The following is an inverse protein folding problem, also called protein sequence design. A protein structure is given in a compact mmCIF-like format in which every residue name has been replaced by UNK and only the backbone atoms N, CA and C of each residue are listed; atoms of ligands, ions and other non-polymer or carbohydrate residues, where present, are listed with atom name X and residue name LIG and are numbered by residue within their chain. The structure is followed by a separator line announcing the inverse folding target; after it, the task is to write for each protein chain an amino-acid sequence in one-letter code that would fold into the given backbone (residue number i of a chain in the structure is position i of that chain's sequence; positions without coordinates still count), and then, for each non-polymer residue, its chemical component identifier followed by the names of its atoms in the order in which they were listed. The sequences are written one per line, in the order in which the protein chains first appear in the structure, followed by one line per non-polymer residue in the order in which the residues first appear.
data_IF_519409901738
#
_entry.id   IF_519409901738
#
_cell.length_a   1.000
_cell.length_b   1.000
_cell.length_c   1.000
_cell.angle_alpha   90.00
_cell.angle_beta   90.00
_cell.angle_gamma   90.00
#
_symmetry.space_group_name_H-M   'P 1'
#
loop_
_entity.id
_entity.type
_entity.pdbx_description
1 polymer ?
#
# COMPACT_ATOMS: atom_id res chain seq x y z
N UNK A 1 30.33 -0.85 -17.39
CA UNK A 1 28.89 -0.79 -16.35
C UNK A 1 27.54 0.09 -17.29
N UNK A 2 27.93 1.02 -17.47
CA UNK A 2 27.15 1.99 -18.14
C UNK A 2 26.01 1.32 -19.00
N UNK A 3 26.75 0.60 -20.32
CA UNK A 3 25.92 -0.41 -20.90
C UNK A 3 25.32 -1.62 -20.53
N UNK A 4 25.13 -1.57 -19.31
CA UNK A 4 24.53 -2.31 -18.57
C UNK A 4 23.52 -1.84 -17.78
N UNK A 5 23.82 -0.56 -16.88
CA UNK A 5 22.51 -0.17 -16.95
C UNK A 5 21.43 0.71 -17.64
N UNK A 6 22.11 0.71 -18.68
CA UNK A 6 21.68 0.93 -20.31
C UNK A 6 20.82 0.16 -20.71
N UNK A 7 20.70 -1.04 -20.77
CA UNK A 7 20.28 -2.41 -20.97
C UNK A 7 19.03 -2.55 -19.86
N UNK A 8 18.62 -2.42 -18.46
CA UNK A 8 18.59 -2.45 -17.23
C UNK A 8 17.19 -1.38 -17.70
N UNK A 9 17.73 -0.37 -18.05
CA UNK A 9 16.55 0.70 -18.30
C UNK A 9 15.62 1.25 -19.17
N UNK A 10 16.40 0.20 -20.38
CA UNK A 10 15.58 0.15 -21.63
C UNK A 10 14.48 -0.80 -21.32
N UNK A 11 14.91 -2.01 -20.27
CA UNK A 11 13.77 -3.03 -19.78
C UNK A 11 12.77 -2.67 -19.12
N UNK A 12 13.53 -1.84 -18.29
CA UNK A 12 11.97 -1.34 -16.79
C UNK A 12 11.54 -0.16 -17.77
N UNK A 13 11.39 0.46 -18.89
CA UNK A 13 10.87 1.33 -19.55
C UNK A 13 9.76 0.72 -20.56
N UNK A 14 10.51 -0.66 -20.95
CA UNK A 14 9.19 -1.36 -21.65
C UNK A 14 8.38 -2.01 -20.46
N UNK A 15 8.62 -2.40 -19.44
CA UNK A 15 8.04 -2.97 -18.18
C UNK A 15 6.76 -1.92 -17.69
N UNK A 16 7.53 -1.06 -17.89
CA UNK A 16 6.97 0.55 -17.38
C UNK A 16 5.46 0.47 -18.40
N UNK A 17 5.82 0.52 -19.56
CA UNK A 17 4.28 0.48 -20.55
C UNK A 17 3.28 -0.56 -21.01
N UNK A 18 3.98 -1.59 -20.71
CA UNK A 18 3.24 -2.67 -20.13
C UNK A 18 2.01 -2.55 -18.77
N UNK A 19 2.92 -2.04 -17.90
CA UNK A 19 2.37 -2.28 -15.92
C UNK A 19 1.27 -0.79 -16.28
N UNK A 20 1.54 0.38 -17.11
CA UNK A 20 0.41 1.58 -17.66
C UNK A 20 -0.69 0.82 -18.38
N UNK A 21 -0.48 -0.11 -19.51
CA UNK A 21 -1.66 -0.91 -20.32
C UNK A 21 -2.16 -1.02 -19.51
N UNK A 22 -1.64 -2.20 -18.07
CA UNK A 22 -2.91 -3.21 -17.21
C UNK A 22 -3.34 -1.56 -16.33
N UNK A 23 -2.82 -1.10 -15.64
CA UNK A 23 -3.55 -0.08 -14.83
C UNK A 23 -4.29 1.01 -15.22
N UNK A 24 -4.15 1.13 -16.42
CA UNK A 24 -5.11 2.38 -17.54
C UNK A 24 -5.80 1.55 -18.22
N UNK A 25 -6.00 0.10 -18.48
CA UNK A 25 -7.49 -0.77 -19.40
C UNK A 25 -8.49 -0.25 -18.72
N UNK A 26 -9.71 0.11 -19.48
CA UNK A 26 -9.41 0.02 -20.87
C UNK A 26 -9.73 1.52 -21.29
N UNK A 27 -9.10 2.38 -20.19
CA UNK A 27 -9.06 3.83 -20.31
C UNK A 27 -7.81 4.24 -21.57
N UNK A 28 -7.40 3.57 -21.46
CA UNK A 28 -6.10 3.73 -22.89
C UNK A 28 -7.27 3.82 -24.12
N UNK A 29 -8.01 3.58 -24.25
CA UNK A 29 -8.53 3.19 -25.56
C UNK A 29 -9.81 4.80 -25.70
N UNK A 30 -9.31 5.33 -26.83
CA UNK A 30 -10.60 6.37 -27.40
C UNK A 30 -12.01 6.18 -27.02
N UNK A 31 -12.26 5.09 -27.27
CA UNK A 31 -14.07 4.56 -27.23
C UNK A 31 -14.36 4.82 -26.20
N UNK A 32 -13.39 4.21 -25.00
CA UNK A 32 -13.65 4.26 -23.74
C UNK A 32 -13.99 5.45 -23.07
N UNK A 33 -12.63 6.16 -23.25
CA UNK A 33 -12.04 7.51 -22.93
C UNK A 33 -13.21 8.42 -22.82
N UNK A 34 -14.03 8.33 -23.90
CA UNK A 34 -15.14 9.63 -24.48
C UNK A 34 -16.41 9.11 -23.49
N UNK A 35 -16.50 7.94 -22.97
CA UNK A 35 -17.26 8.11 -21.50
C UNK A 35 -17.36 8.94 -20.61
N UNK A 36 -18.86 9.83 -20.50
CA UNK A 36 -18.27 10.46 -19.37
C UNK A 36 -18.52 9.89 -17.75
N UNK A 37 -17.23 10.51 -17.06
CA UNK A 37 -17.31 10.14 -15.71
C UNK A 37 -16.65 8.33 -16.31
N UNK A 38 -17.24 7.59 -16.65
CA UNK A 38 -16.64 5.88 -16.88
C UNK A 38 -15.16 5.72 -17.31
N UNK A 39 -14.80 6.73 -17.98
CA UNK A 39 -14.32 6.90 -19.00
C UNK A 39 -12.76 7.23 -18.96
N UNK A 40 -12.84 8.01 -17.53
CA UNK A 40 -11.29 8.27 -16.65
C UNK A 40 -11.18 6.81 -15.65
N UNK A 41 -11.85 5.80 -15.32
CA UNK A 41 -11.88 5.16 -14.38
C UNK A 41 -11.09 3.68 -15.12
N UNK A 42 -9.61 3.17 -14.92
CA UNK A 42 -9.24 1.27 -15.24
C UNK A 42 -10.42 0.68 -14.69
N UNK A 43 -10.60 -0.51 -15.18
CA UNK A 43 -11.20 -1.39 -14.44
C UNK A 43 -10.23 -2.13 -13.30
N UNK A 44 -9.35 -2.14 -13.24
CA UNK A 44 -8.60 -2.26 -12.26
C UNK A 44 -9.22 -1.13 -10.69
N UNK A 45 -9.36 -0.46 -11.02
CA UNK A 45 -10.20 0.76 -10.10
C UNK A 45 -11.40 0.38 -9.94
N UNK A 46 -12.36 -0.16 -11.09
CA UNK A 46 -13.55 -0.49 -10.71
C UNK A 46 -13.73 -1.19 -10.41
N UNK A 47 -13.03 -2.59 -10.40
CA UNK A 47 -13.20 -3.63 -9.62
C UNK A 47 -12.68 -3.97 -7.79
N UNK A 48 -11.33 -3.25 -8.27
CA UNK A 48 -11.17 -2.77 -6.73
C UNK A 48 -11.71 -2.15 -5.32
N UNK A 49 -12.36 -0.93 -6.00
CA UNK A 49 -13.60 0.14 -5.50
C UNK A 49 -14.98 -0.92 -5.21
N UNK A 50 -15.02 -1.28 -6.61
CA UNK A 50 -16.80 -1.58 -6.69
C UNK A 50 -16.75 -2.98 -5.68
N UNK A 51 -15.60 -4.01 -5.87
CA UNK A 51 -15.54 -5.00 -4.85
C UNK A 51 -15.43 -5.09 -3.33
N UNK A 52 -14.96 -3.41 -2.98
CA UNK A 52 -14.55 -2.96 -1.95
C UNK A 52 -16.07 -2.27 -1.43
N UNK A 53 -16.94 -1.73 -1.95
CA UNK A 53 -18.59 -1.39 -2.18
C UNK A 53 -18.87 -2.42 -1.71
N UNK A 54 -19.25 -3.23 -2.71
CA UNK A 54 -20.02 -4.44 -2.74
C UNK A 54 -19.97 -5.16 -1.16
N UNK A 55 -18.63 -5.58 -0.88
CA UNK A 55 -18.75 -6.01 0.39
C UNK A 55 -18.67 -5.41 1.45
N UNK A 56 -18.34 -4.23 1.48
CA UNK A 56 -19.46 -3.01 2.55
C UNK A 56 -20.71 -3.26 2.79
N UNK A 57 -21.37 -3.50 2.04
CA UNK A 57 -22.65 -3.14 2.12
C UNK A 57 -23.29 -4.98 2.27
N UNK A 58 -22.45 -6.10 1.31
CA UNK A 58 -23.29 -7.11 1.65
C UNK A 58 -22.44 -8.09 3.12
N UNK A 59 -21.54 -7.61 3.58
CA UNK A 59 -21.40 -7.51 5.11
C UNK A 59 -22.01 -6.78 6.25
N UNK A 60 -22.66 -5.74 5.85
CA UNK A 60 -23.60 -4.61 6.58
C UNK A 60 -22.29 -3.89 7.59
N UNK A 61 -21.20 -3.33 6.31
CA UNK A 61 -20.47 -2.59 7.16
C UNK A 61 -19.57 -3.14 8.76
N UNK A 62 -18.82 -4.43 8.12
CA UNK A 62 -18.43 -4.89 9.02
C UNK A 62 -16.73 -4.70 9.89
N UNK A 63 -16.39 -3.31 8.66
CA UNK A 63 -15.18 -2.84 9.01
C UNK A 63 -15.39 -1.62 10.24
N UNK A 64 -16.41 -1.60 10.36
CA UNK A 64 -17.09 -0.60 11.50
C UNK A 64 -17.76 -1.35 12.48
N UNK A 65 -18.37 -2.33 12.39
CA UNK A 65 -19.18 -3.14 13.61
C UNK A 65 -17.97 -4.04 14.49
N UNK A 66 -17.40 -4.05 13.70
CA UNK A 66 -16.01 -5.43 14.33
C UNK A 66 -14.82 -4.72 14.24
N UNK A 67 -14.81 -3.58 13.95
CA UNK A 67 -12.99 -2.84 14.43
C UNK A 67 -12.64 -2.79 15.69
N UNK A 68 -13.54 -2.89 16.85
CA UNK A 68 -13.01 -3.44 18.34
C UNK A 68 -13.24 -4.73 18.76
N UNK A 69 -13.74 -5.20 18.00
CA UNK A 69 -13.23 -6.94 17.79
C UNK A 69 -11.87 -7.16 17.15
N UNK A 70 -11.23 -6.57 16.39
CA UNK A 70 -10.18 -6.65 15.70
C UNK A 70 -9.33 -5.92 16.83
N UNK A 71 -9.35 -4.99 17.22
CA UNK A 71 -8.21 -4.48 18.21
C UNK A 71 -8.22 -5.50 18.98
N UNK A 72 -9.30 -6.23 19.71
CA UNK A 72 -9.10 -7.04 20.93
C UNK A 72 -8.21 -8.38 20.44
N UNK A 73 -8.57 -8.79 19.14
CA UNK A 73 -7.30 -9.67 18.72
C UNK A 73 -6.72 -9.57 18.94
N UNK A 74 -6.07 -8.51 18.18
CA UNK A 74 -4.89 -7.75 18.42
C UNK A 74 -3.86 -7.34 19.85
N UNK A 75 -5.06 -7.36 20.74
CA UNK A 75 -4.22 -6.86 22.89
C UNK A 75 -4.64 -8.52 23.28
N UNK A 76 -5.17 -9.62 22.51
CA UNK A 76 -5.13 -10.79 23.21
C UNK A 76 -4.43 -11.62 22.39
N UNK A 77 -3.71 -11.32 21.64
CA UNK A 77 -2.67 -12.06 20.76
C UNK A 77 -2.43 -13.53 21.45
N UNK A 78 -2.03 -14.47 21.45
CA UNK A 78 -1.47 -15.40 21.78
C UNK A 78 -0.37 -15.97 21.51
N UNK A 79 0.69 -16.25 21.75
CA UNK A 79 1.85 -16.89 21.00
C UNK A 79 1.46 -18.48 20.21
N UNK A 80 1.59 -18.65 18.98
CA UNK A 80 1.23 -19.28 18.36
C UNK A 80 2.07 -21.02 18.20
N UNK A 81 0.95 -22.30 18.52
CA UNK A 81 1.42 -23.45 18.42
C UNK A 81 1.90 -23.81 16.87
N UNK A 82 1.20 -23.52 15.95
CA UNK A 82 1.35 -23.85 14.42
C UNK A 82 1.65 -22.36 14.05
N UNK A 83 2.71 -22.41 12.62
CA UNK A 83 2.70 -20.84 12.28
C UNK A 83 3.06 -20.07 13.06
N UNK A 84 2.04 -18.41 12.83
CA UNK A 84 2.63 -17.34 13.59
C UNK A 84 1.38 -16.78 14.27
N UNK A 85 1.82 -15.82 15.45
CA UNK A 85 0.59 -15.34 15.59
C UNK A 85 -0.07 -14.17 15.06
N UNK A 86 -1.73 -14.13 15.68
CA UNK A 86 -2.72 -12.88 14.91
C UNK A 86 -1.80 -11.45 14.91
N UNK A 87 -0.52 -11.39 15.95
CA UNK A 87 0.11 -9.89 16.22
C UNK A 87 1.36 -10.20 15.10
N UNK A 88 1.68 -11.05 15.00
CA UNK A 88 3.22 -11.11 14.31
C UNK A 88 2.58 -11.57 12.46
N UNK A 89 1.31 -11.86 12.02
CA UNK A 89 1.11 -12.01 10.79
C UNK A 89 0.04 -10.37 11.12
N UNK A 90 0.02 -9.82 11.75
CA UNK A 90 -0.32 -7.96 11.94
C UNK A 90 1.09 -7.50 11.31
N UNK A 91 1.65 -7.68 12.41
CA UNK A 91 3.11 -6.84 11.88
C UNK A 91 4.17 -7.26 10.53
N UNK A 92 3.86 -8.53 10.32
CA UNK A 92 4.17 -8.83 9.18
C UNK A 92 3.30 -8.37 7.66
N UNK A 93 2.08 -8.45 7.78
CA UNK A 93 1.73 -7.66 6.92
C UNK A 93 1.50 -5.84 6.57
N UNK A 94 1.78 -5.41 8.07
CA UNK A 94 2.03 -3.93 8.44
C UNK A 94 3.55 -3.28 7.76
N UNK A 95 4.31 -4.73 7.33
CA UNK A 95 5.47 -4.36 6.84
C UNK A 95 5.51 -4.67 5.39
N UNK A 96 4.82 -5.41 4.85
CA UNK A 96 4.15 -5.14 3.70
C UNK A 96 3.72 -3.65 3.13
N UNK A 97 2.96 -3.56 3.53
CA UNK A 97 1.95 -2.13 3.40
C UNK A 97 2.76 -0.78 3.46
N UNK A 98 3.19 -0.50 4.86
CA UNK A 98 4.07 0.87 5.04
C UNK A 98 5.32 1.05 4.84
N UNK A 99 5.61 1.86 4.07
CA UNK A 99 6.94 1.89 3.47
C UNK A 99 7.41 2.62 2.65
N UNK A 100 8.21 2.93 1.84
CA UNK A 100 8.00 3.95 0.58
C UNK A 100 6.92 4.90 -0.06
N UNK A 101 6.42 3.60 -0.35
CA UNK A 101 4.56 3.72 -1.24
C UNK A 101 4.08 4.89 -0.14
N UNK A 102 3.92 5.04 1.14
CA UNK A 102 3.07 5.49 2.01
C UNK A 102 3.46 7.36 1.88
N UNK A 103 4.76 7.45 1.53
CA UNK A 103 5.52 8.91 1.08
C UNK A 103 5.61 9.03 -0.07
N UNK A 104 6.04 8.45 -1.27
CA UNK A 104 5.76 8.54 -2.64
C UNK A 104 4.83 8.41 -3.04
N UNK A 105 3.81 7.45 -2.68
CA UNK A 105 2.78 7.44 -3.16
C UNK A 105 1.76 8.60 -2.63
N UNK A 106 1.63 8.95 -1.50
CA UNK A 106 0.64 10.39 -0.85
C UNK A 106 0.82 11.38 -1.80
N UNK A 107 2.71 11.64 -1.87
CA UNK A 107 2.97 12.74 -2.43
C UNK A 107 3.24 13.05 -3.50
N UNK A 108 3.04 11.71 -4.38
CA UNK A 108 2.67 12.10 -6.10
C UNK A 108 0.89 11.97 -6.11
N UNK A 109 -0.07 11.52 -5.48
CA UNK A 109 -1.68 11.84 -5.03
C UNK A 109 -1.14 13.13 -5.62
N UNK A 110 -0.97 13.74 -4.12
CA UNK A 110 -1.00 15.34 -3.86
C UNK A 110 -0.52 16.21 -5.02
N UNK A 111 0.82 15.85 -5.41
CA UNK A 111 1.29 16.40 -6.55
C UNK A 111 0.58 16.85 -8.10
N UNK A 112 -0.03 15.67 -8.09
CA UNK A 112 -0.98 15.58 -9.56
C UNK A 112 -2.02 15.73 -9.01
N UNK A 113 -3.12 15.73 -8.55
CA UNK A 113 -4.44 15.26 -8.17
C UNK A 113 -4.87 16.66 -7.18
N UNK A 114 -3.90 17.05 -5.88
CA UNK A 114 -3.68 18.31 -5.50
C UNK A 114 -4.12 17.31 -4.08
N UNK A 115 -4.69 18.35 -3.17
CA UNK A 115 -4.54 18.10 -1.36
C UNK A 115 -5.94 17.28 -1.67
N UNK A 116 -7.18 17.23 -2.14
CA UNK A 116 -8.36 16.45 -2.40
C UNK A 116 -8.11 15.17 -2.44
N UNK A 117 -6.81 14.47 -2.97
CA UNK A 117 -6.80 13.25 -3.48
C UNK A 117 -6.39 12.68 -2.05
N UNK A 118 -6.08 12.98 -0.87
CA UNK A 118 -5.84 12.35 0.29
C UNK A 118 -7.20 12.12 0.73
N UNK A 119 -8.30 12.91 0.50
CA UNK A 119 -9.74 12.19 0.37
C UNK A 119 -10.24 11.17 -0.05
N UNK A 120 -9.76 11.20 -1.09
CA UNK A 120 -9.86 10.02 -1.86
C UNK A 120 -9.47 8.31 -1.59
N UNK A 121 -7.94 8.75 -1.07
CA UNK A 121 -7.41 7.94 -0.58
C UNK A 121 -8.12 7.58 1.17
N UNK A 122 -9.19 7.95 1.78
CA UNK A 122 -9.78 7.60 3.05
C UNK A 122 -10.89 6.52 2.47
N UNK A 123 -11.41 7.29 1.12
CA UNK A 123 -12.60 6.65 0.51
C UNK A 123 -12.03 4.95 0.40
N UNK A 124 -11.44 5.39 -0.19
CA UNK A 124 -10.38 3.42 -1.07
C UNK A 124 -10.19 3.03 -0.01
N UNK A 125 -9.30 3.44 1.46
CA UNK A 125 -9.41 2.37 2.31
C UNK A 125 -10.84 2.00 3.26
N UNK A 126 -11.33 3.47 2.99
CA UNK A 126 -12.50 2.53 4.06
C UNK A 126 -13.56 1.45 3.79
N UNK A 127 -13.54 1.43 1.83
CA UNK A 127 -14.20 0.15 1.34
C UNK A 127 -12.93 -0.88 0.80
N UNK A 128 -11.55 -0.48 1.42
CA UNK A 128 -10.70 -1.61 0.86
C UNK A 128 -10.34 -2.34 2.50
N UNK A 129 -11.13 -1.83 3.50
CA UNK A 129 -11.28 -2.81 5.02
C UNK A 129 -12.37 -3.71 4.72
N UNK A 130 -13.38 -3.24 3.88
CA UNK A 130 -14.21 -4.62 3.97
C UNK A 130 -13.71 -5.55 2.74
N UNK A 131 -12.97 -5.48 1.65
CA UNK A 131 -12.35 -6.70 1.01
C UNK A 131 -11.19 -7.24 1.51
N UNK A 132 -10.34 -6.23 2.39
CA UNK A 132 -9.26 -7.14 3.13
C UNK A 132 -9.82 -8.23 4.14
N UNK A 133 -10.51 -7.24 4.95
CA UNK A 133 -11.19 -8.38 5.49
C UNK A 133 -12.00 -9.67 4.81
N UNK A 134 -12.64 -9.59 3.46
CA UNK A 134 -13.11 -10.86 2.55
C UNK A 134 -11.85 -11.71 2.88
N UNK A 135 -10.75 -11.33 1.71
CA UNK A 135 -9.69 -12.12 1.35
C UNK A 135 -9.04 -12.53 2.36
N UNK A 136 -8.67 -12.39 3.20
CA UNK A 136 -7.84 -12.67 4.33
C UNK A 136 -8.58 -13.61 5.71
N UNK A 137 -10.47 -13.44 5.44
CA UNK A 137 -10.75 -14.46 6.16
C UNK A 137 -11.09 -15.60 5.03
N UNK A 138 -10.87 -15.60 3.84
CA UNK A 138 -10.54 -16.75 2.47
C UNK A 138 -9.28 -17.67 2.51
N UNK A 139 -8.38 -16.48 2.71
CA UNK A 139 -7.36 -16.58 3.18
C UNK A 139 -6.90 -17.95 4.02
N UNK A 140 -7.68 -17.69 5.63
CA UNK A 140 -7.68 -18.65 6.75
C UNK A 140 -8.73 -19.77 6.26
N UNK A 141 -9.81 -19.75 5.79
CA UNK A 141 -10.46 -20.81 5.41
C UNK A 141 -9.80 -22.07 4.81
N UNK A 142 -9.03 -21.53 3.94
CA UNK A 142 -8.55 -22.33 2.38
C UNK A 142 -6.66 -22.45 2.50
N UNK A 143 -6.61 -22.17 4.18
CA UNK A 143 -5.07 -22.60 4.40
C UNK A 143 -4.88 -24.15 4.35
N UNK A 144 -3.03 -24.40 4.22
CA UNK A 144 -3.17 -25.48 4.57
C UNK A 144 -1.63 -25.67 5.23
N UNK A 145 -1.93 -27.18 6.19
CA UNK A 145 -0.94 -26.99 7.09
C UNK A 145 0.49 -27.85 6.23
N UNK A 146 1.45 -27.18 6.80
CA UNK A 146 2.69 -27.61 5.78
C UNK A 146 3.57 -27.84 7.02
N UNK A 147 4.14 -29.21 7.52
CA UNK A 147 5.08 -29.30 9.03
C UNK A 147 4.34 -28.26 10.28
N UNK A 148 5.21 -27.14 10.71
CA UNK A 148 4.82 -26.74 11.17
C UNK A 148 4.04 -25.43 11.18
N UNK A 149 3.98 -24.47 9.92
CA UNK A 149 3.79 -23.85 9.47
C UNK A 149 2.26 -23.84 9.05
N UNK A 150 1.49 -23.08 8.88
CA UNK A 150 0.29 -22.55 7.89
C UNK A 150 0.90 -22.09 6.50
N UNK A 151 0.73 -22.57 5.48
CA UNK A 151 0.82 -22.16 4.26
C UNK A 151 -0.77 -21.84 3.30
N UNK A 152 -0.87 -20.66 2.75
CA UNK A 152 -2.18 -20.33 2.04
C UNK A 152 -1.90 -19.12 1.56
N UNK A 153 -3.40 -18.35 0.91
CA UNK A 153 -3.12 -16.88 0.20
C UNK A 153 -4.03 -17.44 -1.13
N UNK A 154 -3.84 -16.18 -2.30
CA UNK A 154 -4.50 -16.24 -3.46
C UNK A 154 -4.79 -17.52 -4.12
N UNK A 155 -3.60 -18.16 -4.22
CA UNK A 155 -3.57 -19.73 -4.80
C UNK A 155 -3.99 -20.40 -4.50
N UNK A 156 -4.17 -20.61 -3.10
CA UNK A 156 -4.73 -21.75 -2.34
C UNK A 156 -6.23 -21.57 -2.42
N UNK A 157 -7.09 -19.96 -2.07
CA UNK A 157 -8.78 -20.08 -2.12
C UNK A 157 -8.90 -19.96 -3.61
N UNK A 158 -8.45 -18.93 -5.09
CA UNK A 158 -7.92 -19.11 -5.82
C UNK A 158 -8.37 -20.66 -6.87
N UNK A 159 -7.77 -21.35 -6.53
CA UNK A 159 -7.77 -22.71 -6.83
C UNK A 159 -9.28 -23.07 -6.66
N UNK A 160 -9.65 -23.49 -5.34
CA UNK A 160 -10.83 -23.53 -4.94
C UNK A 160 -12.09 -23.17 -5.50
N UNK A 161 -12.07 -21.70 -5.26
CA UNK A 161 -12.96 -21.06 -6.19
C UNK A 161 -13.42 -21.45 -7.65
N UNK A 162 -12.29 -21.57 -8.12
CA UNK A 162 -12.48 -21.81 -9.81
C UNK A 162 -12.02 -23.53 -9.95
N UNK A 163 -13.13 -24.14 -9.44
CA UNK A 163 -13.60 -25.69 -9.51
C UNK A 163 -12.35 -26.43 -8.75
N UNK A 164 -11.56 -26.44 -8.01
CA UNK A 164 -10.60 -27.11 -7.38
C UNK A 164 -9.74 -27.26 -8.74
N UNK A 165 -9.06 -26.28 -9.54
CA UNK A 165 -8.57 -26.55 -10.59
C UNK A 165 -6.90 -26.43 -10.14
N UNK A 166 -5.76 -27.26 -10.30
CA UNK A 166 -4.88 -27.32 -10.17
C UNK A 166 -3.93 -26.71 -11.14
N UNK A 167 -4.29 -25.90 -12.51
CA UNK A 167 -3.84 -25.09 -13.36
C UNK A 167 -4.52 -23.90 -12.99
N UNK A 168 -5.44 -23.37 -12.26
CA UNK A 168 -5.40 -22.22 -11.81
C UNK A 168 -4.78 -21.77 -10.30
N UNK A 169 -4.47 -22.60 -9.68
CA UNK A 169 -3.42 -22.56 -8.62
C UNK A 169 -2.16 -22.10 -8.73
N UNK A 170 -1.45 -22.10 -10.27
CA UNK A 170 -0.11 -22.84 -10.61
C UNK A 170 -0.18 -21.04 -10.93
N UNK A 171 -1.40 -20.99 -12.49
CA UNK A 171 -1.29 -19.55 -13.08
C UNK A 171 -1.35 -18.79 -11.71
N UNK A 172 -2.12 -18.64 -10.52
CA UNK A 172 -1.81 -17.16 -9.82
C UNK A 172 -0.86 -17.70 -8.95
N UNK A 173 0.05 -18.75 -8.69
CA UNK A 173 1.20 -19.13 -8.58
C UNK A 173 2.12 -18.41 -9.26
N UNK A 174 2.58 -18.41 -9.86
CA UNK A 174 3.25 -18.42 -11.28
C UNK A 174 3.04 -16.36 -11.37
N UNK A 175 1.99 -16.07 -11.29
CA UNK A 175 1.29 -14.52 -11.73
C UNK A 175 2.10 -13.80 -10.15
N UNK A 176 1.81 -14.37 -9.01
CA UNK A 176 2.36 -13.46 -7.89
C UNK A 176 3.83 -13.58 -8.15
N UNK A 177 4.85 -14.93 -7.99
CA UNK A 177 6.18 -14.46 -8.11
C UNK A 177 6.36 -13.38 -9.25
N UNK A 178 6.04 -12.97 -10.58
CA UNK A 178 6.30 -12.31 -11.35
C UNK A 178 5.81 -10.71 -10.95
N UNK A 179 4.78 -10.96 -10.10
CA UNK A 179 4.44 -9.64 -9.33
C UNK A 179 5.74 -8.99 -8.37
N UNK A 180 6.00 -10.28 -7.52
CA UNK A 180 7.17 -10.16 -6.58
C UNK A 180 8.19 -10.04 -7.34
N UNK A 181 8.91 -10.48 -8.25
CA UNK A 181 9.75 -10.20 -8.92
C UNK A 181 10.03 -8.54 -9.75
N UNK A 182 8.99 -8.10 -9.94
CA UNK A 182 8.77 -6.87 -10.43
C UNK A 182 8.95 -5.37 -9.53
N UNK A 183 8.49 -5.91 -8.28
CA UNK A 183 8.02 -4.81 -6.89
C UNK A 183 9.39 -4.75 -6.31
N UNK A 184 10.27 -6.26 -6.11
CA UNK A 184 11.29 -6.18 -5.25
C UNK A 184 12.31 -5.06 -5.92
N UNK A 185 13.15 -4.80 -6.74
CA UNK A 185 13.81 -3.78 -7.38
C UNK A 185 12.85 -2.69 -6.71
N UNK A 186 11.85 -2.21 -6.97
CA UNK A 186 11.68 -0.82 -6.83
C UNK A 186 11.87 -0.78 -5.11
N UNK A 187 11.17 -1.90 -4.32
CA UNK A 187 11.49 -1.07 -3.05
C UNK A 187 13.30 -1.16 -2.37
N UNK A 188 13.59 -2.20 -3.26
CA UNK A 188 15.04 -2.17 -2.48
C UNK A 188 15.81 -1.09 -3.24
N UNK A 189 15.44 -0.14 -4.10
CA UNK A 189 15.94 1.23 -4.70
C UNK A 189 15.55 2.78 -4.00
N UNK A 190 14.41 2.14 -3.39
CA UNK A 190 13.23 3.16 -2.52
C UNK A 190 14.71 3.38 -0.97
N UNK A 191 14.97 1.56 -0.47
CA UNK A 191 15.56 1.70 0.71
C UNK A 191 16.81 2.28 0.19
N UNK A 192 18.07 1.74 -0.53
CA UNK A 192 19.59 2.47 -0.90
C UNK A 192 19.23 4.07 -0.78
N UNK A 193 18.24 4.60 -1.73
CA UNK A 193 18.53 6.10 -2.05
C UNK A 193 18.20 6.64 -0.11
N UNK A 194 17.25 6.70 -0.19
CA UNK A 194 16.71 7.14 1.49
C UNK A 194 18.41 7.14 2.27
N UNK A 195 19.03 5.84 1.94
CA UNK A 195 20.68 6.28 2.51
C UNK A 195 21.23 6.98 2.01
N UNK A 196 21.25 7.18 0.92
CA UNK A 196 21.78 8.29 -0.23
C UNK A 196 21.43 9.61 0.56
N UNK A 197 20.18 9.88 0.21
CA UNK A 197 19.34 11.67 0.89
C UNK A 197 20.01 11.53 2.67
N UNK A 198 19.92 10.95 3.14
CA UNK A 198 20.10 10.97 4.54
C UNK A 198 21.78 11.03 4.84
N UNK A 199 22.58 10.88 3.69
CA UNK A 199 24.02 10.99 3.52
C UNK A 199 23.87 12.28 2.93
N UNK A 200 23.08 12.92 2.11
CA UNK A 200 23.31 14.30 1.57
C UNK A 200 23.16 15.13 2.58
N UNK A 201 21.57 14.93 3.34
CA UNK A 201 21.36 15.88 4.18
C UNK A 201 22.42 16.22 5.49
N UNK A 202 23.29 14.78 5.92
CA UNK A 202 24.53 15.40 6.74
C UNK A 202 25.72 15.75 6.13
N UNK A 203 25.87 15.59 4.79
CA UNK A 203 27.53 15.89 4.34
C UNK A 203 26.96 17.30 3.39
N UNK A 204 25.68 18.08 3.50
CA UNK A 204 25.72 19.14 2.57
C UNK A 204 26.16 19.04 1.44
N UNK A 205 26.23 17.67 0.59
CA UNK A 205 27.08 17.45 -0.77
C UNK A 205 25.85 16.69 -1.74
N UNK A 206 26.12 16.81 -2.89
CA UNK A 206 24.86 15.56 -3.52
C UNK A 206 25.77 14.22 -3.81
N UNK A 207 24.90 13.44 -3.29
CA UNK A 207 25.95 12.10 -3.66
C UNK A 207 25.10 11.33 -5.09
N UNK A 208 26.07 11.33 -6.13
CA UNK A 208 25.82 10.56 -7.27
C UNK A 208 24.82 9.05 -6.83
N UNK A 209 23.83 8.34 -7.72
CA UNK A 209 23.41 7.23 -7.47
C UNK A 209 24.43 5.93 -7.99
N UNK A 210 25.41 6.49 -8.42
CA UNK A 210 26.71 5.56 -8.96
C UNK A 210 27.72 5.29 -7.86
N UNK A 211 28.04 6.46 -7.06
CA UNK A 211 29.00 6.34 -5.93
C UNK A 211 29.17 4.96 -4.95
N UNK A 212 29.97 4.76 -4.50
CA UNK A 212 30.36 3.93 -3.53
C UNK A 212 29.50 3.35 -2.29
N UNK A 213 28.84 5.08 -2.27
CA UNK A 213 27.59 4.73 -1.07
C UNK A 213 26.55 3.81 -0.89
N UNK A 214 25.98 4.08 -2.46
CA UNK A 214 24.84 3.32 -3.07
C UNK A 214 25.42 2.00 -3.02
N UNK A 215 25.95 1.44 -3.56
CA UNK A 215 26.57 0.08 -3.97
C UNK A 215 26.95 -0.75 -2.56
N UNK A 216 27.59 0.11 -2.00
CA UNK A 216 27.49 -0.76 -0.90
C UNK A 216 26.47 -0.94 0.54
N UNK A 217 25.61 0.06 0.57
CA UNK A 217 24.27 0.02 0.98
C UNK A 217 23.32 -1.06 0.19
N UNK A 218 23.32 -1.10 -1.33
CA UNK A 218 22.79 -2.08 -1.55
C UNK A 218 23.09 -3.73 -1.30
N UNK A 219 24.68 -3.80 -1.35
CA UNK A 219 25.13 -5.11 -1.08
C UNK A 219 24.79 -5.52 0.27
N UNK A 220 25.00 -4.54 1.05
CA UNK A 220 24.44 -4.84 2.68
C UNK A 220 23.01 -5.14 2.95
N UNK A 221 21.75 -4.08 2.37
CA UNK A 221 20.89 -5.08 2.56
C UNK A 221 20.63 -6.13 1.26
N UNK A 222 20.96 -6.43 0.45
CA UNK A 222 21.03 -7.69 -0.69
C UNK A 222 21.45 -9.01 0.63
N UNK A 223 22.34 -8.96 1.41
CA UNK A 223 23.67 -9.70 2.30
C UNK A 223 22.09 -10.04 3.86
N UNK A 224 21.65 -8.81 3.89
CA UNK A 224 20.92 -8.58 5.40
C UNK A 224 19.69 -9.78 4.32
N UNK A 225 18.49 -9.40 3.34
CA UNK A 225 17.84 -9.67 2.84
C UNK A 225 17.72 -11.41 2.88
N UNK A 226 18.83 -11.60 2.21
CA UNK A 226 19.25 -13.07 2.09
C UNK A 226 19.14 -14.16 3.02
N UNK A 227 19.54 -13.64 4.08
CA UNK A 227 20.09 -14.14 5.79
C UNK A 227 18.42 -14.24 6.07
N UNK A 228 17.97 -13.08 6.60
CA UNK A 228 16.30 -13.21 7.09
C UNK A 228 15.65 -14.21 5.99
N UNK A 229 15.56 -14.25 5.03
CA UNK A 229 14.22 -15.02 3.80
C UNK A 229 14.90 -16.32 4.04
N UNK A 230 16.55 -16.79 4.29
CA UNK A 230 16.96 -18.11 4.75
C UNK A 230 16.35 -18.84 5.66
N UNK A 231 15.86 -18.31 6.81
CA UNK A 231 15.66 -18.49 8.07
C UNK A 231 13.68 -18.60 7.71
N UNK A 232 13.41 -19.05 6.73
CA UNK A 232 11.43 -18.80 6.40
C UNK A 232 10.82 -17.85 7.11
N UNK A 233 9.68 -17.86 7.31
CA UNK A 233 8.60 -16.96 7.70
C UNK A 233 8.54 -16.55 8.97
N UNK A 234 8.84 -17.53 10.01
CA UNK A 234 9.21 -17.33 11.70
C UNK A 234 10.91 -16.53 11.87
N UNK A 235 11.96 -16.32 10.74
CA UNK A 235 12.88 -15.57 11.07
C UNK A 235 12.50 -14.11 10.55
N UNK A 236 11.89 -14.40 9.49
CA UNK A 236 10.83 -12.61 8.58
C UNK A 236 10.19 -12.21 10.19
N UNK A 237 9.15 -12.67 10.47
CA UNK A 237 8.15 -12.46 11.51
C UNK A 237 8.90 -11.60 12.74
N UNK A 238 10.23 -12.40 13.45
CA UNK A 238 10.81 -11.92 14.77
C UNK A 238 11.70 -10.83 13.92
N UNK A 239 11.69 -10.68 12.67
CA UNK A 239 12.44 -9.33 11.92
C UNK A 239 11.47 -7.93 12.69
N UNK A 240 10.14 -8.20 11.58
CA UNK A 240 9.28 -7.30 10.91
C UNK A 240 8.36 -7.05 12.71
N UNK A 241 8.54 -7.99 13.87
CA UNK A 241 7.76 -7.74 15.36
C UNK A 241 8.79 -6.48 15.79
N UNK A 242 10.12 -6.50 15.32
CA UNK A 242 11.14 -5.45 16.09
C UNK A 242 10.73 -4.14 14.80
N UNK A 243 11.26 -4.47 14.35
CA UNK A 243 11.04 -3.46 13.14
C UNK A 243 10.20 -2.34 12.78
N UNK A 244 9.18 -2.88 12.45
CA UNK A 244 7.72 -1.99 12.52
C UNK A 244 7.50 -1.35 13.45
N UNK A 245 7.54 -1.75 14.76
CA UNK A 245 6.56 -0.74 15.15
C UNK A 245 8.44 0.14 16.06
N UNK A 246 9.29 -0.05 15.61
CA UNK A 246 10.09 1.20 16.26
C UNK A 246 10.40 1.66 15.06
N UNK A 247 9.92 1.64 13.84
CA UNK A 247 9.76 2.69 12.51
C UNK A 247 8.66 3.61 12.45
N UNK A 248 7.45 2.49 12.66
CA UNK A 248 5.98 3.34 13.47
C UNK A 248 6.41 4.78 14.55
N UNK A 249 6.73 3.99 15.57
CA UNK A 249 6.87 4.90 16.74
C UNK A 249 8.05 6.18 15.98
N UNK A 250 9.32 5.97 15.54
CA UNK A 250 10.20 7.09 14.84
C UNK A 250 9.19 8.26 13.36
N UNK A 251 8.74 7.71 13.22
CA UNK A 251 8.10 8.18 12.00
C UNK A 251 6.14 9.24 12.85
N UNK A 252 5.56 8.30 13.43
CA UNK A 252 4.69 8.71 14.12
C UNK A 252 5.03 10.40 15.21
N UNK A 253 5.99 9.92 15.91
CA UNK A 253 6.87 10.86 16.91
C UNK A 253 7.17 12.25 15.75
N UNK A 254 8.08 11.52 14.84
CA UNK A 254 8.10 12.61 13.92
C UNK A 254 7.57 14.00 13.34
N UNK A 255 5.93 13.07 13.20
CA UNK A 255 5.10 13.62 12.42
C UNK A 255 4.16 14.04 13.39
N UNK A 256 4.08 13.92 14.44
CA UNK A 256 3.23 14.72 15.43
C UNK A 256 4.03 15.64 16.11
N UNK A 257 5.81 15.71 16.16
CA UNK A 257 6.11 16.90 16.53
C UNK A 257 6.21 17.88 15.10
N UNK A 258 6.13 18.02 14.45
CA UNK A 258 5.66 18.54 12.90
C UNK A 258 4.36 19.32 12.98
N UNK A 259 3.29 18.25 13.34
CA UNK A 259 2.00 18.82 13.57
C UNK A 259 1.60 19.79 15.03
N UNK A 260 2.48 19.39 16.18
CA UNK A 260 2.05 20.01 17.20
C UNK A 260 3.03 21.69 17.04
N UNK A 261 4.12 21.72 16.61
CA UNK A 261 4.77 22.79 15.96
C UNK A 261 3.77 23.95 14.99
N UNK A 262 3.05 23.58 13.64
CA UNK A 262 2.62 23.79 13.09
C UNK A 262 0.31 23.77 13.44
N UNK A 263 0.54 23.18 14.23
CA UNK A 263 -0.88 23.11 15.23
C UNK A 263 -1.95 24.76 14.54
N UNK A 264 -1.50 25.49 14.63
CA UNK A 264 -2.39 26.77 13.30
C UNK A 264 -2.82 26.38 12.16
N UNK A 265 -2.36 25.34 11.88
CA UNK A 265 -2.44 25.06 10.12
C UNK A 265 -3.13 23.91 10.12
N UNK A 266 -4.17 23.40 11.19
CA UNK A 266 -4.48 22.41 10.75
C UNK A 266 -5.44 21.83 10.60
N UNK A 267 -6.68 23.28 10.64
CA UNK A 267 -8.12 23.71 10.26
C UNK A 267 -7.74 24.02 8.57
N UNK A 268 -6.86 24.57 8.34
CA UNK A 268 -6.44 24.99 6.92
C UNK A 268 -6.56 23.66 6.01
N UNK A 269 -5.41 22.64 6.87
CA UNK A 269 -5.15 21.31 6.24
C UNK A 269 -6.24 20.39 5.87
N UNK A 270 -7.58 20.17 6.52
CA UNK A 270 -8.44 19.80 6.49
C UNK A 270 -9.52 20.74 5.79
N UNK A 271 -9.98 22.08 5.58
CA UNK A 271 -10.30 22.98 4.59
C UNK A 271 -9.81 22.30 3.12
N UNK A 272 -8.53 22.36 2.85
CA UNK A 272 -7.77 21.97 1.45
C UNK A 272 -8.19 21.14 1.21
N UNK A 273 -8.04 19.93 2.27
CA UNK A 273 -8.54 18.42 1.50
C UNK A 273 -9.78 18.50 1.24
N UNK A 274 -10.99 19.08 2.27
CA UNK A 274 -12.27 18.71 1.73
C UNK A 274 -12.55 19.79 0.41
N UNK A 275 -12.20 21.15 0.36
CA UNK A 275 -12.50 21.90 -0.41
C UNK A 275 -11.72 21.33 -2.07
N UNK A 276 -10.66 20.73 -2.07
CA UNK A 276 -10.15 20.13 -3.23
C UNK A 276 -11.04 19.01 -3.71
N UNK A 277 -10.91 18.14 -2.84
CA UNK A 277 -11.47 17.08 -2.91
C UNK A 277 -13.21 17.29 -4.29
N UNK A 278 -13.94 18.16 -3.75
CA UNK A 278 -15.53 18.33 -4.54
C UNK A 278 -15.86 19.35 -5.23
N UNK A 279 -14.46 20.39 -5.62
CA UNK A 279 -14.06 21.44 -6.47
C UNK A 279 -15.19 21.51 -7.66
N UNK A 280 -16.81 21.95 -8.21
CA UNK A 280 -17.18 22.00 -9.19
C UNK A 280 -16.20 21.43 -10.56
N UNK A 281 -14.88 22.71 -10.14
CA UNK A 281 -14.52 22.48 -11.91
C UNK A 281 -13.52 20.85 -11.80
N UNK A 282 -13.18 20.33 -10.70
CA UNK A 282 -12.80 18.97 -10.06
C UNK A 282 -13.88 18.40 -10.85
N UNK A 283 -15.04 18.39 -10.64
CA UNK A 283 -15.98 17.44 -10.41
C UNK A 283 -16.84 17.39 -11.80
N UNK A 284 -16.51 18.30 -13.16
CA UNK A 284 -17.20 18.34 -14.34
C UNK A 284 -16.46 18.31 -15.31
N UNK A 285 -15.45 19.03 -15.03
CA UNK A 285 -13.89 19.89 -16.11
C UNK A 285 -13.05 18.23 -15.83
N UNK A 286 -12.03 17.95 -16.41
CA UNK A 286 -11.18 17.00 -16.28
C UNK A 286 -10.37 16.79 -15.55
N UNK A 287 -10.51 18.17 -14.11
CA UNK A 287 -9.42 18.06 -13.58
C UNK A 287 -10.25 16.89 -11.83
N UNK A 288 -11.61 16.74 -11.93
CA UNK A 288 -12.22 15.66 -10.72
C UNK A 288 -11.45 14.01 -10.99
N UNK A 289 -11.63 14.05 -12.58
CA UNK A 289 -11.32 12.69 -12.70
C UNK A 289 -9.59 12.75 -11.60
N UNK A 290 -8.80 13.41 -11.73
CA UNK A 290 -7.23 13.80 -11.11
C UNK A 290 -7.11 13.32 -9.95
N UNK A 291 -7.90 14.08 -8.97
CA UNK A 291 -7.53 14.08 -7.95
C UNK A 291 -8.69 12.59 -7.40
N UNK A 292 -9.61 12.64 -7.94
CA UNK A 292 -10.31 10.82 -7.24
C UNK A 292 -9.37 9.80 -7.80
N UNK A 293 -9.10 9.81 -9.51
CA UNK A 293 -8.34 8.66 -9.75
C UNK A 293 -7.15 8.34 -8.71
N UNK A 294 -6.44 9.54 -8.80
CA UNK A 294 -4.53 9.38 -7.91
C UNK A 294 -5.49 9.35 -6.48
N UNK A 295 -6.16 9.61 -6.23
CA UNK A 295 -6.30 9.03 -4.55
C UNK A 295 -6.89 7.78 -4.29
N UNK A 296 -8.34 7.37 -5.17
CA UNK A 296 -8.22 5.94 -5.33
C UNK A 296 -7.00 4.86 -5.37
N UNK A 297 -6.59 5.08 -6.75
CA UNK A 297 -5.29 4.60 -7.20
C UNK A 297 -4.32 4.03 -6.32
N UNK A 298 -3.58 5.23 -5.45
CA UNK A 298 -2.73 5.14 -4.65
C UNK A 298 -3.23 4.63 -3.14
N UNK A 299 -5.00 5.10 -3.07
CA UNK A 299 -5.02 4.41 -1.82
C UNK A 299 -5.23 3.05 -1.90
N UNK A 300 -5.44 2.32 -2.77
CA UNK A 300 -5.31 0.72 -2.95
C UNK A 300 -3.60 0.49 -3.13
N UNK A 301 -3.06 1.08 -3.80
CA UNK A 301 -1.61 0.63 -3.99
C UNK A 301 -0.93 0.59 -2.55
N UNK A 302 -1.45 1.86 -1.91
CA UNK A 302 -0.81 1.77 -0.44
C UNK A 302 -1.41 0.69 0.72
N UNK A 303 -2.28 0.99 0.52
CA UNK A 303 -3.31 -0.35 1.13
C UNK A 303 -3.49 -1.80 1.10
N UNK A 304 -3.01 -2.12 -0.48
CA UNK A 304 -3.06 -3.29 -0.89
C UNK A 304 -4.23 -4.16 -0.35
N UNK A 305 -5.14 -3.69 -0.39
CA UNK A 305 -6.43 -4.47 -0.31
C UNK A 305 -7.76 -5.09 -1.57
N UNK A 306 -7.53 -6.09 -1.87
CA UNK A 306 -7.74 -6.61 -3.02
C UNK A 306 -6.83 -7.34 -3.90
N UNK A 307 -5.54 -7.05 -3.47
CA UNK A 307 -4.31 -7.47 -4.37
C UNK A 307 -3.91 -8.77 -4.47
N UNK A 308 -4.59 -9.07 -3.16
CA UNK A 308 -3.59 -11.19 -2.85
C UNK A 308 -2.58 -10.91 -1.65
N UNK A 309 -2.04 -9.57 -1.75
CA UNK A 309 -0.56 -9.91 -0.80
C UNK A 309 -0.95 -10.41 0.42
N UNK A 310 -1.54 -9.54 1.45
CA UNK A 310 -2.33 -9.52 2.40
C UNK A 310 -2.53 -11.10 3.13
N UNK A 311 -2.65 -11.79 2.17
CA UNK A 311 -3.50 -13.20 2.45
C UNK A 311 -2.66 -13.84 2.52
N UNK A 312 -1.11 -14.11 2.99
CA UNK A 312 0.00 -14.80 2.77
C UNK A 312 -0.14 -14.72 4.22
N UNK A 313 0.17 -13.50 4.80
CA UNK A 313 1.28 -13.49 6.47
C UNK A 313 -0.59 -13.60 7.22
N UNK A 314 -1.40 -13.28 6.43
CA UNK A 314 -3.20 -13.59 7.46
C UNK A 314 -3.23 -14.97 7.37
N UNK A 315 -3.32 -15.74 6.25
CA UNK A 315 -3.38 -17.35 6.24
C UNK A 315 -2.05 -18.21 7.26
N UNK A 316 -1.06 -17.53 7.18
CA UNK A 316 0.08 -18.32 8.20
C UNK A 316 -0.71 -18.03 9.65
N UNK A 317 -0.93 -17.69 9.83
CA UNK A 317 -1.45 -17.06 11.16
C UNK A 317 -2.62 -18.34 11.88
N UNK A 318 -1.96 -18.73 13.57
CA UNK A 318 -2.48 -19.42 13.91
C UNK A 318 -3.89 -18.47 15.06
N UNK A 319 -5.11 -18.42 14.12
CA UNK A 319 -6.46 -17.66 14.49
C UNK A 319 -7.73 -18.72 15.19
N UNK A 320 -8.10 -18.27 16.22
CA UNK A 320 -9.22 -18.87 16.84
C UNK A 320 -10.32 -18.86 15.98
N UNK A 321 -10.73 -18.42 15.02
CA UNK A 321 -12.08 -18.02 14.03
C UNK A 321 -11.24 -16.91 12.51
N UNK A 322 -11.12 -17.92 11.26
CA UNK A 322 -11.29 -16.97 10.20
C UNK A 322 -11.61 -15.66 10.10
N UNK A 323 -12.31 -14.97 10.96
CA UNK A 323 -13.02 -13.84 10.86
C UNK A 323 -12.02 -12.89 11.61
N UNK A 324 -11.28 -13.51 12.57
CA UNK A 324 -10.74 -13.10 14.06
C UNK A 324 -9.61 -12.31 12.48
N UNK A 325 -8.98 -13.03 12.21
CA UNK A 325 -7.59 -12.77 11.33
C UNK A 325 -8.12 -11.70 10.15
N UNK A 326 -9.44 -11.84 9.46
CA UNK A 326 -10.03 -10.91 8.53
C UNK A 326 -10.07 -9.35 9.21
N UNK A 327 -11.06 -9.63 10.41
CA UNK A 327 -10.90 -8.15 11.43
C UNK A 327 -9.46 -7.52 11.56
N UNK A 328 -8.43 -8.14 11.65
CA UNK A 328 -7.52 -7.96 11.97
C UNK A 328 -6.47 -7.07 10.73
N UNK A 329 -6.62 -7.78 9.56
CA UNK A 329 -6.23 -7.40 8.42
C UNK A 329 -7.32 -5.85 8.03
N UNK A 330 -8.26 -5.72 8.02
CA UNK A 330 -8.88 -4.81 7.79
C UNK A 330 -8.29 -3.45 8.91
N UNK A 331 -8.02 -3.88 9.88
CA UNK A 331 -7.28 -2.90 10.99
C UNK A 331 -5.84 -1.92 10.57
N UNK A 332 -5.19 -3.14 9.28
CA UNK A 332 -4.24 -3.03 9.17
C UNK A 332 -4.13 -1.81 7.62
N UNK A 333 -5.47 -2.14 6.95
CA UNK A 333 -5.58 -1.27 6.19
C UNK A 333 -6.27 0.15 6.58
N UNK A 334 -7.25 0.82 7.44
CA UNK A 334 -7.23 1.35 8.61
C UNK A 334 -5.66 2.49 8.67
N UNK A 335 -4.81 1.13 9.75
CA UNK A 335 -3.38 1.76 10.47
C UNK A 335 -2.42 2.75 8.97
N UNK A 336 -2.41 1.64 7.86
CA UNK A 336 -1.86 2.32 6.90
C UNK A 336 -2.61 3.90 6.04
N UNK A 337 -3.78 3.20 5.61
CA UNK A 337 -4.23 4.68 4.86
C UNK A 337 -4.57 5.62 5.70
N UNK A 338 -5.32 5.47 6.27
CA UNK A 338 -6.23 6.82 7.36
C UNK A 338 -5.29 6.91 8.13
N UNK A 339 -4.56 6.48 9.42
CA UNK A 339 -3.48 6.92 10.00
C UNK A 339 -2.34 7.49 9.28
N UNK A 340 -1.28 6.63 8.56
CA UNK A 340 -0.03 6.66 8.29
C UNK A 340 -0.23 7.55 6.66
N UNK A 341 -0.46 7.45 5.82
CA UNK A 341 -1.08 8.28 4.84
C UNK A 341 -1.37 9.98 5.37
N UNK A 342 -2.50 10.05 6.28
CA UNK A 342 -3.12 10.98 6.47
C UNK A 342 -1.79 12.10 7.15
N UNK A 343 -0.87 11.51 8.16
CA UNK A 343 -0.11 11.99 8.96
C UNK A 343 0.97 12.03 7.27
N UNK A 344 1.33 11.29 6.68
CA UNK A 344 2.08 11.60 5.49
C UNK A 344 1.48 12.87 4.73
N UNK A 345 0.50 13.07 4.10
CA UNK A 345 -0.32 14.40 3.69
C UNK A 345 -0.09 15.25 4.56
N UNK A 346 -0.46 15.38 5.78
CA UNK A 346 -0.37 16.32 6.91
C UNK A 346 1.17 17.62 6.48
N UNK A 347 2.17 16.40 6.30
CA UNK A 347 3.80 16.71 6.08
C UNK A 347 3.64 17.82 5.14
N UNK A 348 3.12 17.07 3.88
CA UNK A 348 2.78 17.25 2.25
C UNK A 348 2.61 18.78 2.13
N UNK A 349 0.75 18.58 3.02
CA UNK A 349 0.56 20.08 2.34
C UNK A 349 0.96 20.61 3.61
N UNK A 350 0.83 20.71 4.41
CA UNK A 350 1.73 22.11 5.36
C UNK A 350 2.69 22.28 5.16
N UNK A 351 4.04 21.83 5.00
CA UNK A 351 4.94 21.96 4.39
C UNK A 351 4.72 22.70 2.76
N UNK A 352 3.63 22.66 2.36
CA UNK A 352 4.17 23.55 0.88
C UNK A 352 4.51 22.98 -0.44
N UNK A 353 5.12 21.42 0.02
CA UNK A 353 6.28 20.39 -0.45
C UNK A 353 5.95 20.64 -2.46
N UNK A 354 4.57 20.14 -2.36
CA UNK A 354 4.07 19.77 -3.69
C UNK A 354 3.89 21.06 -4.92
N UNK A 355 4.83 20.78 -5.74
CA UNK A 355 4.72 22.16 -6.85
C UNK A 355 3.52 22.05 -6.97
N UNK A 356 2.86 23.42 -7.27
CA UNK A 356 1.59 24.12 -7.30
C UNK A 356 2.00 24.52 -8.98
N UNK A 357 1.30 23.57 -9.15
CA UNK A 357 1.34 23.99 -11.02
C UNK A 357 -0.26 24.72 -11.15
N UNK A 358 -0.54 24.92 -9.69
CA UNK A 358 -2.10 25.56 -10.32
C UNK A 358 -1.72 27.15 -9.39
N UNK A 359 -1.17 28.04 -10.82
CA UNK A 359 -1.53 29.28 -11.05
C UNK A 359 -2.56 30.22 -9.61
N UNK A 360 -3.82 29.30 -9.23
CA UNK A 360 -4.90 30.07 -9.51
C UNK A 360 -4.81 30.65 -7.71
N UNK A 361 -4.33 29.27 -6.45
CA UNK A 361 -4.26 29.83 -5.29
C UNK A 361 -3.20 30.84 -4.72
N UNK A 362 -1.99 31.46 -6.02
CA UNK A 362 -1.44 32.48 -5.73
C UNK A 362 -1.99 33.40 -5.02
N UNK A 363 -3.30 33.97 -5.98
CA UNK A 363 -3.70 35.07 -6.00
C UNK A 363 -5.24 35.53 -5.14
N UNK A 364 -4.92 34.93 -4.13
CA UNK A 364 -5.60 35.38 -2.70
C UNK A 364 -5.00 35.55 -1.44
N UNK A 365 -3.40 35.78 -1.63
CA UNK A 365 -2.73 36.32 -0.16
C UNK A 365 -1.82 37.18 -1.01
#
# INVERSE_FOLDING_TARGET
MQALFDAINAVCAKIQVVSDLFWNFPANFSWYSSIPILGNFSLAIILLLGSGIYFTCKLRFIQVRYFGHGIRVLKNSKSARIGISSLAAFFLSTAMRVGPGNILGVTGAISIGGPGALFWMWVSAFFGMATAFTESTLAQIFKEKKGDEYVGGLAFYGKRLLKGSAAAGVVLSVMYIIYALLCFPAQGFNAVSSVGQIAEVITGRSIPTDSALYWISFAALLVAMIMIAWGGIRKVTKVTDVLVPIMAVIYVATVLILIVVNVNRIPWFFYAVFTEAFKPEAVFGGAFGVALIQGVKRGLMSNEAGQGTITMPAAAADADHPCSQGCVQAIGVFLDTIVICTLTGFVVIMGRVWPVSYTHLRAHE
#
